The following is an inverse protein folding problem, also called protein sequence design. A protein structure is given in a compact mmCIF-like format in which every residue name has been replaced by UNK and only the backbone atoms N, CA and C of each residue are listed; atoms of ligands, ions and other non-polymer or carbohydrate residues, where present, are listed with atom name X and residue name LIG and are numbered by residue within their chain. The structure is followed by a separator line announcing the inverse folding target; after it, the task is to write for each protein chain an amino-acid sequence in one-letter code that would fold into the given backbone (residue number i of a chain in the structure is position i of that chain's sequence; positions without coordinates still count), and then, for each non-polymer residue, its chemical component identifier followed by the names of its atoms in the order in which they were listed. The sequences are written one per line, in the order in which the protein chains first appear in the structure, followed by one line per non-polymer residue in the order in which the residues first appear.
data_IF_258888838781
#
_entry.id   IF_258888838781
#
_cell.length_a   1.000
_cell.length_b   1.000
_cell.length_c   1.000
_cell.angle_alpha   90.00
_cell.angle_beta   90.00
_cell.angle_gamma   90.00
#
_symmetry.space_group_name_H-M   'P 1'
#
loop_
_entity.id
_entity.type
_entity.pdbx_description
1 polymer ?
#
# COMPACT_ATOMS: atom_id res chain seq x y z
N UNK A 1 42.32 12.75 0.82
CA UNK A 1 41.02 12.10 0.20
C UNK A 1 39.74 12.15 1.02
N UNK A 2 38.84 12.52 1.23
CA UNK A 2 37.17 12.19 1.66
C UNK A 2 36.97 11.17 1.06
N UNK A 3 37.00 9.89 0.96
CA UNK A 3 36.19 8.85 0.64
C UNK A 3 34.93 9.55 0.65
N UNK A 4 33.94 10.23 0.09
CA UNK A 4 32.85 10.34 0.48
C UNK A 4 32.06 9.19 0.32
N UNK A 5 31.69 8.80 1.42
CA UNK A 5 30.74 8.05 1.55
C UNK A 5 29.57 7.09 0.65
N UNK A 6 29.88 6.60 -0.50
CA UNK A 6 28.33 6.32 -1.17
C UNK A 6 28.02 5.74 -0.48
N UNK A 7 27.14 6.14 0.49
CA UNK A 7 25.99 5.59 1.27
C UNK A 7 25.15 5.62 -0.21
N UNK A 8 24.29 3.96 -0.79
CA UNK A 8 23.85 4.03 -1.65
C UNK A 8 22.42 4.25 -1.57
N UNK A 9 22.20 5.61 -1.57
CA UNK A 9 20.94 6.40 -1.65
C UNK A 9 19.77 5.85 -2.48
N UNK A 10 18.75 5.12 -1.28
CA UNK A 10 17.62 4.59 -2.15
C UNK A 10 16.96 5.39 -3.17
N UNK A 11 16.71 4.70 -4.12
CA UNK A 11 16.40 5.66 -5.50
C UNK A 11 16.38 4.45 -6.50
N UNK A 12 16.27 5.29 -7.76
CA UNK A 12 15.80 4.52 -8.66
C UNK A 12 16.80 3.41 -9.25
N UNK A 13 18.12 2.62 -8.90
CA UNK A 13 18.34 1.54 -9.09
C UNK A 13 17.93 0.67 -8.14
N UNK A 14 17.13 0.50 -7.26
CA UNK A 14 17.25 -0.29 -5.89
C UNK A 14 15.32 -0.37 -6.54
N UNK A 15 15.32 -1.83 -6.42
CA UNK A 15 14.07 -2.62 -6.66
C UNK A 15 12.98 -2.35 -5.50
N UNK A 16 13.37 -1.87 -4.12
CA UNK A 16 12.30 -1.64 -3.33
C UNK A 16 11.85 -0.39 -3.85
N UNK A 17 12.48 0.19 -4.27
CA UNK A 17 12.10 1.96 -4.30
C UNK A 17 10.88 1.59 -5.43
N UNK A 18 10.88 1.11 -6.83
CA UNK A 18 10.03 0.45 -7.51
C UNK A 18 8.60 -0.15 -6.91
N UNK A 19 9.17 -1.12 -6.26
CA UNK A 19 7.94 -1.77 -5.87
C UNK A 19 7.13 -0.72 -4.71
N UNK A 20 8.00 -0.04 -4.12
CA UNK A 20 7.46 0.78 -3.06
C UNK A 20 6.38 1.76 -4.21
N UNK A 21 6.62 2.59 -4.68
CA UNK A 21 6.16 3.20 -5.87
C UNK A 21 4.76 2.83 -6.11
N UNK A 22 5.39 1.37 -6.99
CA UNK A 22 4.37 0.79 -7.78
C UNK A 22 2.57 1.07 -6.29
N UNK A 23 2.57 0.03 -5.39
CA UNK A 23 1.80 0.64 -4.06
C UNK A 23 1.31 1.26 -3.91
N UNK A 24 2.38 2.49 -3.67
CA UNK A 24 1.67 3.89 -3.54
C UNK A 24 0.54 4.47 -4.49
N UNK A 25 1.32 4.39 -5.97
CA UNK A 25 0.25 4.85 -7.17
C UNK A 25 -0.86 3.79 -7.33
N UNK A 26 -0.95 2.73 -6.95
CA UNK A 26 -2.04 1.42 -6.46
C UNK A 26 -2.77 2.01 -5.79
N UNK A 27 -2.73 2.23 -4.15
CA UNK A 27 -3.22 2.82 -3.39
C UNK A 27 -3.85 4.05 -3.47
N UNK A 28 -3.21 5.19 -4.19
CA UNK A 28 -3.49 6.54 -4.53
C UNK A 28 -4.86 6.26 -5.55
N UNK A 29 -4.51 5.21 -6.57
CA UNK A 29 -5.46 5.07 -7.84
C UNK A 29 -6.74 4.67 -7.10
N UNK A 30 -6.89 3.41 -6.49
CA UNK A 30 -8.15 2.88 -5.78
C UNK A 30 -8.65 3.87 -5.11
N UNK A 31 -8.00 5.10 -3.95
CA UNK A 31 -8.98 5.59 -3.22
C UNK A 31 -9.41 6.95 -4.05
N UNK A 32 -8.58 7.55 -5.09
CA UNK A 32 -9.02 8.03 -6.11
C UNK A 32 -10.26 7.79 -6.89
N UNK A 33 -10.31 5.98 -7.51
CA UNK A 33 -11.68 5.07 -7.70
C UNK A 33 -13.00 5.33 -6.69
N UNK A 34 -12.34 5.17 -5.76
CA UNK A 34 -13.72 5.04 -4.58
C UNK A 34 -14.25 6.63 -4.01
N UNK A 35 -13.57 7.96 -4.20
CA UNK A 35 -13.89 8.86 -4.15
C UNK A 35 -15.13 9.28 -5.48
N UNK A 36 -14.76 9.15 -6.68
CA UNK A 36 -15.26 9.32 -7.88
C UNK A 36 -16.26 8.72 -8.11
N UNK A 37 -16.00 7.23 -8.26
CA UNK A 37 -16.95 5.67 -8.78
C UNK A 37 -17.24 5.28 -7.56
N UNK A 38 -17.81 5.39 -6.54
CA UNK A 38 -17.94 4.72 -4.91
C UNK A 38 -18.82 3.44 -5.73
N UNK A 39 -20.23 3.27 -5.89
CA UNK A 39 -20.61 2.63 -6.42
C UNK A 39 -19.93 1.47 -6.79
N UNK A 40 -18.93 1.35 -8.39
CA UNK A 40 -18.69 0.57 -8.79
C UNK A 40 -17.32 -0.04 -7.96
N UNK A 41 -16.77 0.90 -6.87
CA UNK A 41 -15.28 0.52 -5.89
C UNK A 41 -15.80 -0.38 -4.85
N UNK A 42 -17.45 -0.02 -4.34
CA UNK A 42 -17.44 -0.55 -3.18
C UNK A 42 -18.41 -2.19 -3.48
N UNK A 43 -18.75 -2.08 -4.98
CA UNK A 43 -19.48 -3.50 -5.33
C UNK A 43 -18.22 -4.50 -5.95
N UNK A 44 -17.23 -4.09 -6.66
CA UNK A 44 -15.84 -4.55 -7.04
C UNK A 44 -14.95 -5.19 -5.61
N UNK A 45 -14.90 -4.53 -4.92
CA UNK A 45 -14.26 -4.42 -3.66
C UNK A 45 -15.26 -6.43 -2.82
N UNK A 46 -16.63 -5.99 -3.32
CA UNK A 46 -17.53 -7.61 -2.74
C UNK A 46 -18.17 -7.05 -1.72
N UNK A 47 -18.52 -5.55 -1.41
CA UNK A 47 -19.35 -4.97 -0.93
C UNK A 47 -21.07 -4.82 -1.52
N UNK A 48 -22.23 -5.44 -1.09
CA UNK A 48 -23.30 -4.86 -1.79
C UNK A 48 -23.93 -3.67 -1.38
N UNK A 49 -24.04 -2.74 -2.38
CA UNK A 49 -24.49 -1.10 -2.08
C UNK A 49 -25.88 -1.11 -2.10
N UNK A 50 -26.64 -0.66 -0.78
CA UNK A 50 -27.87 -0.87 -0.55
C UNK A 50 -28.64 0.38 -0.02
N UNK A 51 -27.42 1.14 0.44
CA UNK A 51 -27.87 2.74 0.81
C UNK A 51 -26.91 3.49 0.29
N UNK A 52 -27.38 4.74 0.51
CA UNK A 52 -26.40 6.00 0.04
C UNK A 52 -25.45 6.31 1.29
N UNK A 53 -25.64 5.38 2.45
CA UNK A 53 -24.60 5.56 3.73
C UNK A 53 -23.35 4.47 3.12
N UNK A 54 -23.87 3.74 2.62
CA UNK A 54 -22.87 2.58 1.93
C UNK A 54 -21.99 3.11 0.80
N UNK A 55 -22.28 4.18 -0.06
CA UNK A 55 -21.50 5.08 -0.72
C UNK A 55 -20.64 5.69 -0.43
N UNK A 56 -21.01 6.36 1.24
CA UNK A 56 -20.67 7.50 1.91
C UNK A 56 -19.41 6.80 2.56
N UNK A 57 -19.39 5.46 3.19
CA UNK A 57 -18.73 5.20 3.54
C UNK A 57 -17.45 4.26 2.77
N UNK A 58 -17.86 4.18 1.33
CA UNK A 58 -16.96 4.05 0.40
C UNK A 58 -15.98 5.03 0.05
N UNK A 59 -16.55 5.91 0.17
CA UNK A 59 -15.91 7.62 0.03
C UNK A 59 -15.04 8.00 1.12
N UNK A 60 -15.07 7.65 2.61
CA UNK A 60 -14.20 7.58 3.82
C UNK A 60 -13.30 6.58 3.19
N UNK A 61 -13.28 5.51 2.44
CA UNK A 61 -12.38 4.89 2.46
C UNK A 61 -11.06 5.15 1.62
N UNK A 62 -11.77 5.61 0.95
CA UNK A 62 -11.31 6.14 -0.63
C UNK A 62 -10.39 7.12 -0.21
N UNK A 63 -10.70 8.55 0.78
CA UNK A 63 -10.20 9.22 1.01
C UNK A 63 -8.92 9.18 2.21
N UNK A 64 -9.00 7.88 2.63
CA UNK A 64 -8.15 7.09 3.74
C UNK A 64 -6.57 6.57 2.70
N UNK A 65 -7.52 5.66 1.47
CA UNK A 65 -6.40 5.10 1.09
C UNK A 65 -5.51 5.93 -0.06
N UNK A 66 -6.21 7.30 -0.65
CA UNK A 66 -5.56 8.23 -0.98
C UNK A 66 -4.62 9.16 -0.34
N UNK A 67 -4.63 9.52 0.69
CA UNK A 67 -4.40 9.89 2.03
C UNK A 67 -2.97 8.66 2.16
N UNK A 68 -3.33 7.92 2.39
CA UNK A 68 -2.12 6.28 2.34
C UNK A 68 -1.33 6.48 1.57
N UNK A 69 -1.82 6.15 0.32
CA UNK A 69 -1.07 6.59 -1.12
C UNK A 69 0.19 7.85 -1.23
N UNK A 70 -0.82 9.47 -1.01
CA UNK A 70 -0.08 10.64 -0.95
C UNK A 70 1.36 10.06 -0.28
N UNK A 71 1.08 9.99 1.59
CA UNK A 71 1.76 10.02 2.19
C UNK A 71 3.38 9.03 1.96
N UNK A 72 3.20 7.65 1.72
CA UNK A 72 3.70 7.17 1.25
C UNK A 72 5.02 7.41 -0.03
N UNK A 73 4.21 7.99 -0.89
CA UNK A 73 4.72 8.53 -1.98
C UNK A 73 5.57 9.59 -1.49
N UNK A 74 5.06 10.98 -0.67
CA UNK A 74 6.20 11.90 -0.19
C UNK A 74 7.30 11.17 0.56
N UNK A 75 7.34 10.62 1.28
CA UNK A 75 7.96 9.79 1.76
C UNK A 75 9.60 9.22 1.01
N UNK A 76 8.86 8.32 0.19
CA UNK A 76 10.10 7.82 -1.29
C UNK A 76 10.68 8.96 -2.49
N UNK A 77 9.66 9.84 -2.30
CA UNK A 77 10.11 11.13 -2.98
C UNK A 77 11.42 11.98 -2.79
N UNK A 78 10.82 12.14 -1.35
CA UNK A 78 12.00 12.14 -0.15
C UNK A 78 13.11 11.52 0.31
N UNK A 79 13.01 10.84 -0.65
CA UNK A 79 14.29 9.20 -0.62
C UNK A 79 14.26 9.03 1.33
N UNK A 80 13.60 9.14 2.13
CA UNK A 80 13.24 8.69 3.37
C UNK A 80 13.27 7.29 3.61
N UNK A 81 14.24 6.43 3.05
CA UNK A 81 14.10 4.84 3.35
C UNK A 81 13.43 4.19 4.45
N UNK A 82 14.22 4.44 5.63
CA UNK A 82 13.89 3.86 7.37
C UNK A 82 12.96 4.66 7.53
N UNK A 83 11.92 5.41 7.22
CA UNK A 83 10.96 6.33 7.21
C UNK A 83 9.76 5.19 6.53
N UNK A 84 10.34 4.94 5.04
CA UNK A 84 9.29 4.85 3.77
C UNK A 84 9.11 3.45 4.69
N UNK A 85 10.58 2.26 5.19
CA UNK A 85 9.94 0.91 5.76
C UNK A 85 9.25 0.89 6.74
N UNK A 86 9.32 1.65 7.89
CA UNK A 86 8.27 1.45 8.95
C UNK A 86 6.29 1.71 8.47
N UNK A 87 6.52 3.05 7.59
CA UNK A 87 5.32 3.44 7.56
C UNK A 87 4.67 2.36 6.20
N UNK A 88 5.81 1.79 5.61
CA UNK A 88 5.30 0.34 4.72
C UNK A 88 4.77 -1.07 5.20
N UNK A 89 5.51 -1.09 6.15
CA UNK A 89 4.99 -2.38 6.86
C UNK A 89 4.26 -2.02 7.37
N UNK A 90 4.01 -0.95 8.31
CA UNK A 90 2.67 -1.09 9.18
C UNK A 90 1.34 -0.66 8.18
N UNK A 91 1.51 -0.28 6.87
CA UNK A 91 0.46 -0.31 5.82
C UNK A 91 -0.20 -1.77 5.72
N UNK A 92 0.93 -2.75 5.76
CA UNK A 92 0.15 -4.00 5.59
C UNK A 92 -0.78 -4.59 6.16
N UNK A 93 -1.60 -3.88 7.36
CA UNK A 93 -2.56 -3.99 7.81
C UNK A 93 -3.64 -3.78 6.97
N UNK A 94 -3.41 -2.44 6.28
CA UNK A 94 -4.74 -2.31 5.23
C UNK A 94 -4.96 -3.61 4.17
N UNK A 95 -4.19 -4.33 3.46
CA UNK A 95 -4.62 -5.13 2.57
C UNK A 95 -5.05 -6.90 3.13
N UNK A 96 -4.54 -7.31 4.58
CA UNK A 96 -4.79 -8.04 5.30
C UNK A 96 -6.09 -8.10 6.22
N UNK A 97 -6.46 -6.63 6.71
CA UNK A 97 -8.04 -6.14 7.00
C UNK A 97 -8.84 -6.16 5.68
N UNK A 98 -8.51 -5.55 4.86
CA UNK A 98 -9.34 -5.29 3.64
C UNK A 98 -9.99 -7.21 3.00
N UNK A 99 -9.10 -7.94 3.07
CA UNK A 99 -9.24 -9.52 3.22
C UNK A 99 -10.16 -10.01 3.93
N UNK A 100 -9.88 -9.86 5.10
CA UNK A 100 -10.69 -10.20 6.21
C UNK A 100 -12.14 -10.04 5.83
N UNK A 101 -12.11 -8.92 5.93
CA UNK A 101 -13.42 -8.15 5.82
C UNK A 101 -14.31 -8.38 4.52
N UNK A 102 -14.33 -9.07 3.36
CA UNK A 102 -14.43 -10.02 2.57
C UNK A 102 -14.47 -11.30 2.90
N UNK A 103 -13.66 -11.83 3.56
CA UNK A 103 -14.50 -13.21 4.28
C UNK A 103 -15.23 -12.93 5.14
N UNK A 104 -15.16 -11.78 6.19
CA UNK A 104 -16.64 -11.94 6.96
C UNK A 104 -17.53 -11.07 6.41
N UNK A 105 -18.02 -11.03 5.23
CA UNK A 105 -18.99 -10.20 4.61
C UNK A 105 -20.15 -11.29 3.56
N UNK A 106 -18.81 -12.12 2.86
CA UNK A 106 -18.83 -13.04 1.64
C UNK A 106 -18.81 -14.33 1.54
N UNK A 107 -17.78 -14.56 2.69
CA UNK A 107 -17.49 -16.32 2.86
C UNK A 107 -15.94 -16.33 2.10
N UNK A 108 -16.15 -17.52 1.42
CA UNK A 108 -15.16 -17.74 0.64
C UNK A 108 -14.83 -16.92 -0.61
N UNK A 109 -14.80 -15.31 -0.77
CA UNK A 109 -14.95 -14.93 -2.59
C UNK A 109 -13.23 -15.03 -3.08
N UNK A 110 -12.75 -16.09 -3.29
CA UNK A 110 -11.56 -16.32 -3.71
C UNK A 110 -11.01 -15.30 -4.98
N UNK A 111 -11.64 -14.47 -5.74
CA UNK A 111 -11.05 -14.21 -6.81
C UNK A 111 -10.95 -12.22 -5.83
N UNK A 112 -11.61 -11.78 -4.90
CA UNK A 112 -11.52 -11.13 -4.35
C UNK A 112 -10.83 -10.86 -3.51
N UNK A 113 -10.46 -11.65 -2.35
CA UNK A 113 -9.71 -11.90 -1.65
C UNK A 113 -8.21 -12.08 -2.10
N UNK A 114 -8.03 -12.69 -3.12
CA UNK A 114 -6.30 -13.19 -3.73
C UNK A 114 -5.72 -11.84 -4.49
N UNK A 115 -7.07 -10.62 -4.84
CA UNK A 115 -6.34 -9.29 -5.16
C UNK A 115 -5.72 -8.73 -3.28
N UNK A 116 -6.43 -8.75 -2.73
CA UNK A 116 -5.58 -8.43 -1.13
C UNK A 116 -5.43 -8.84 -0.77
N UNK A 117 -5.06 -10.36 -0.75
CA UNK A 117 -4.21 -11.12 -0.02
C UNK A 117 -2.66 -11.26 -0.80
N UNK A 118 -2.30 -11.35 -2.33
CA UNK A 118 -1.23 -11.67 -3.19
C UNK A 118 -0.88 -9.80 -3.02
N UNK A 119 -1.36 -8.73 -2.39
CA UNK A 119 -1.27 -7.37 -2.44
C UNK A 119 -0.55 -7.17 -1.00
N UNK A 120 -0.83 -8.30 0.01
CA UNK A 120 -0.28 -8.43 1.34
C UNK A 120 0.89 -8.63 1.42
N UNK A 121 1.09 -10.26 0.87
CA UNK A 121 2.05 -10.58 0.43
C UNK A 121 3.38 -9.80 -0.44
N UNK A 122 3.15 -9.43 -1.17
CA UNK A 122 3.76 -8.47 -2.10
C UNK A 122 4.51 -7.46 -1.16
N UNK A 123 3.58 -7.16 -0.32
CA UNK A 123 3.69 -5.83 1.10
C UNK A 123 5.07 -6.54 1.59
N UNK A 124 4.71 -7.70 2.04
CA UNK A 124 5.48 -8.34 3.33
C UNK A 124 7.13 -8.53 2.69
N UNK A 125 7.09 -8.92 1.13
CA UNK A 125 8.34 -8.62 0.17
C UNK A 125 9.01 -7.56 0.36
N UNK A 126 8.14 -6.97 0.05
CA UNK A 126 8.98 -5.35 -0.47
C UNK A 126 9.47 -4.76 1.09
N UNK A 127 8.69 -5.16 2.23
CA UNK A 127 9.07 -4.41 3.64
C UNK A 127 10.20 -5.05 3.58
N UNK A 128 10.63 -6.38 3.42
CA UNK A 128 11.73 -7.23 3.47
C UNK A 128 12.88 -6.51 2.86
N UNK A 129 12.66 -6.03 1.70
CA UNK A 129 13.86 -5.65 0.92
C UNK A 129 14.50 -4.02 1.27
N UNK A 130 13.20 -2.98 1.93
CA UNK A 130 13.39 -2.13 2.34
C UNK A 130 14.25 -2.05 3.58
N UNK A 131 14.29 -3.23 4.53
CA UNK A 131 15.15 -2.85 5.68
C UNK A 131 16.54 -3.81 4.98
N UNK A 132 16.30 -4.85 4.00
CA UNK A 132 17.59 -5.42 3.71
C UNK A 132 19.05 -4.58 3.32
N UNK A 133 19.32 -3.47 3.16
CA UNK A 133 20.65 -2.91 3.24
C UNK A 133 21.44 -1.71 3.87
N UNK A 134 20.28 -2.07 5.43
CA UNK A 134 20.52 -1.27 7.00
C UNK A 134 21.68 -2.27 7.46
N UNK A 135 21.88 -3.36 7.44
CA UNK A 135 22.68 -4.29 8.22
C UNK A 135 24.08 -4.26 7.94
N UNK A 136 24.40 -3.83 6.42
CA UNK A 136 25.91 -3.84 6.01
C UNK A 136 26.58 -2.77 6.76
N UNK A 137 26.60 -2.20 7.00
CA UNK A 137 27.31 -0.84 7.96
C UNK A 137 27.98 -1.46 9.91
N UNK A 138 27.65 -2.36 10.26
CA UNK A 138 28.32 -2.79 11.22
C UNK A 138 28.71 -4.34 11.31
N UNK A 139 29.88 -4.49 10.77
CA UNK A 139 31.30 -5.48 10.92
C UNK A 139 32.23 -4.96 10.46
#
# INVERSE_FOLDING_TARGET
MKTENVMTQWGLRSLSYWMTLFIALGILFIGLRFILLPRVSVEDFGIQVCSQSDLAFGRIKGIRDMYSGLALLALLLGRMKKATAYVFTAAIIIPCMDCLQIYLNNGLDLPRMLVHGLTAVYMIITSFLLFSDTNKATS
#
